data_IF_741870291844
#
_entry.id   IF_741870291844
#
_cell.length_a   1.000
_cell.length_b   1.000
_cell.length_c   1.000
_cell.angle_alpha   90.00
_cell.angle_beta   90.00
_cell.angle_gamma   90.00
#
_symmetry.space_group_name_H-M   'P 1'
#
loop_
_entity.id
_entity.type
_entity.pdbx_description
1 polymer ?
#
# COMPACT_ATOMS: atom_id res chain seq x y z
N UNK A 1 -22.97 -17.90 20.28
CA UNK A 1 -22.75 -17.47 18.94
C UNK A 1 -21.36 -18.35 19.53
N UNK A 2 -20.67 -18.80 17.98
CA UNK A 2 -18.91 -18.81 18.03
C UNK A 2 -18.24 -17.71 18.12
N UNK A 3 -17.63 -17.62 19.12
CA UNK A 3 -16.93 -16.82 19.61
C UNK A 3 -16.31 -15.52 18.60
N UNK A 4 -15.49 -16.14 17.43
CA UNK A 4 -14.82 -15.52 16.28
C UNK A 4 -15.66 -14.62 15.80
N UNK A 5 -17.20 -14.89 15.59
CA UNK A 5 -18.47 -14.43 15.06
C UNK A 5 -18.25 -12.45 15.49
N UNK A 6 -18.29 -12.93 16.91
CA UNK A 6 -18.53 -11.84 17.68
C UNK A 6 -17.25 -10.81 17.55
N UNK A 7 -16.56 -11.26 17.28
CA UNK A 7 -15.31 -9.99 17.41
C UNK A 7 -14.50 -10.18 15.55
N UNK A 8 -15.56 -11.04 14.88
CA UNK A 8 -15.62 -10.23 13.47
C UNK A 8 -16.58 -9.27 13.09
N UNK A 9 -17.74 -9.22 14.02
CA UNK A 9 -18.83 -8.07 13.60
C UNK A 9 -17.77 -6.91 14.30
N UNK A 10 -17.41 -6.98 15.46
CA UNK A 10 -16.60 -5.53 15.92
C UNK A 10 -15.24 -4.94 15.19
N UNK A 11 -15.06 -5.98 14.10
CA UNK A 11 -13.91 -5.41 12.96
C UNK A 11 -14.31 -4.89 11.56
N UNK A 12 -15.72 -5.18 11.32
CA UNK A 12 -16.48 -4.56 10.06
C UNK A 12 -16.30 -3.23 10.45
N UNK A 13 -16.19 -3.08 8.84
CA UNK A 13 -15.75 -1.09 9.22
C UNK A 13 -16.06 -1.04 7.58
N UNK A 14 -17.04 0.14 7.06
CA UNK A 14 -16.93 0.84 5.50
C UNK A 14 -15.70 0.99 5.47
N UNK A 15 -15.36 1.04 4.09
CA UNK A 15 -14.07 1.47 3.22
C UNK A 15 -13.33 2.92 3.75
N UNK A 16 -14.31 3.72 3.64
CA UNK A 16 -14.00 5.05 4.31
C UNK A 16 -12.95 5.27 5.63
N UNK A 17 -14.11 4.76 6.76
CA UNK A 17 -13.16 4.40 8.20
C UNK A 17 -12.67 3.82 8.32
N UNK A 18 -12.37 2.59 7.46
CA UNK A 18 -10.95 1.56 7.71
C UNK A 18 -9.91 2.27 7.47
N UNK A 19 -9.97 3.57 6.27
CA UNK A 19 -8.85 4.41 6.23
C UNK A 19 -8.29 5.26 6.98
N UNK A 20 -8.98 5.61 8.24
CA UNK A 20 -8.72 6.34 9.16
C UNK A 20 -7.36 5.56 9.66
N UNK A 21 -6.87 4.84 9.65
CA UNK A 21 -5.97 3.77 10.56
C UNK A 21 -4.86 3.95 9.80
N UNK A 22 -4.57 5.21 7.93
CA UNK A 22 -3.28 5.26 7.51
C UNK A 22 -3.26 6.63 7.85
N UNK A 23 -2.02 6.65 8.58
CA UNK A 23 -1.66 7.93 8.93
C UNK A 23 -0.26 8.70 7.97
N UNK A 24 -0.05 10.25 7.53
CA UNK A 24 1.42 10.55 7.36
C UNK A 24 2.41 9.67 7.91
N UNK A 25 3.75 9.24 6.75
CA UNK A 25 4.75 8.59 7.43
C UNK A 25 4.42 7.06 7.43
N UNK A 26 3.16 6.52 7.31
CA UNK A 26 3.44 5.18 7.17
C UNK A 26 3.72 4.24 6.22
N UNK A 27 4.35 3.18 6.18
CA UNK A 27 4.37 2.71 5.26
C UNK A 27 3.15 1.29 5.23
N UNK A 28 2.82 1.12 3.90
CA UNK A 28 1.41 0.74 3.61
C UNK A 28 1.66 -0.38 2.97
N UNK A 29 1.81 -1.76 2.96
CA UNK A 29 2.09 -2.74 2.58
C UNK A 29 0.75 -3.29 1.77
N UNK A 30 0.75 -3.45 0.27
CA UNK A 30 -0.76 -4.11 -0.50
C UNK A 30 -0.45 -5.25 -0.91
N UNK A 31 -1.73 -5.87 -1.06
CA UNK A 31 -1.61 -7.32 -1.63
C UNK A 31 -1.38 -7.43 -3.16
N UNK A 32 -0.82 -8.71 -3.76
CA UNK A 32 -0.34 -8.83 -4.44
C UNK A 32 -0.81 -9.63 -5.40
N UNK A 33 -0.97 -8.91 -6.76
CA UNK A 33 -2.12 -9.00 -8.03
C UNK A 33 -3.36 -8.94 -7.43
N UNK A 34 -4.25 -9.75 -7.69
CA UNK A 34 -5.08 -9.95 -7.33
C UNK A 34 -5.45 -9.82 -5.99
N UNK A 35 -4.66 -10.14 -5.25
CA UNK A 35 -5.03 -9.75 -3.74
C UNK A 35 -5.15 -8.20 -3.01
N UNK A 36 -4.58 -7.88 -4.46
CA UNK A 36 -4.38 -6.03 -3.90
C UNK A 36 -6.14 -5.68 -3.60
N UNK A 37 -6.52 -5.41 -2.21
CA UNK A 37 -8.01 -4.44 -1.70
C UNK A 37 -8.17 -3.22 -3.08
N UNK A 38 -8.24 -2.79 -4.01
CA UNK A 38 -8.67 -2.19 -5.05
C UNK A 38 -9.40 -0.79 -4.07
N UNK A 39 -10.65 -1.55 -3.84
CA UNK A 39 -11.83 -0.30 -2.61
C UNK A 39 -11.05 0.47 -1.53
N UNK A 40 -10.10 -0.20 -0.85
CA UNK A 40 -8.98 0.45 -0.60
C UNK A 40 -7.89 1.66 -0.83
N UNK A 41 -7.23 0.53 -1.70
CA UNK A 41 -6.36 1.52 -2.55
C UNK A 41 -7.12 2.74 -3.10
N UNK A 42 -7.82 2.68 -3.70
CA UNK A 42 -8.72 3.89 -4.45
C UNK A 42 -9.40 5.03 -3.46
N UNK A 43 -9.88 4.25 -2.18
CA UNK A 43 -10.17 5.10 -1.26
C UNK A 43 -9.09 6.27 -0.82
N UNK A 44 -7.97 5.46 -0.16
CA UNK A 44 -6.57 5.93 0.78
C UNK A 44 -6.76 7.08 -0.69
N UNK A 45 -6.51 7.10 -1.93
CA UNK A 45 -5.77 8.04 -3.09
C UNK A 45 -6.77 9.00 -2.69
N UNK A 46 -8.03 8.82 -2.71
CA UNK A 46 -9.08 9.64 -2.25
C UNK A 46 -9.28 10.56 -1.36
N UNK A 47 -8.31 10.08 -0.42
CA UNK A 47 -8.18 10.73 1.13
C UNK A 47 -6.81 11.36 1.18
N UNK A 48 -6.48 11.18 0.19
CA UNK A 48 -5.01 11.82 -0.20
C UNK A 48 -4.55 12.96 0.75
N UNK A 49 -5.51 14.14 0.51
CA UNK A 49 -5.54 15.35 0.83
C UNK A 49 -5.19 15.54 2.62
N UNK A 50 -5.35 14.74 3.28
CA UNK A 50 -4.76 14.42 4.90
C UNK A 50 -3.22 13.89 5.19
N UNK A 51 -2.76 12.96 3.67
CA UNK A 51 -2.17 12.11 3.89
C UNK A 51 -0.74 13.33 3.36
N UNK A 52 0.61 12.82 4.30
CA UNK A 52 1.74 13.19 3.46
C UNK A 52 3.18 11.78 3.73
N UNK A 53 3.91 11.66 3.01
CA UNK A 53 4.71 11.09 2.76
C UNK A 53 4.41 9.42 3.33
N UNK A 54 3.55 9.11 2.75
CA UNK A 54 3.09 7.57 3.19
C UNK A 54 3.53 6.73 2.24
N UNK A 55 4.60 5.62 2.22
CA UNK A 55 5.20 4.78 1.15
C UNK A 55 4.05 4.00 1.24
N UNK A 56 3.99 3.31 -0.18
CA UNK A 56 3.41 2.24 -0.57
C UNK A 56 4.08 0.98 -1.21
N UNK A 57 4.02 -0.12 -0.62
CA UNK A 57 4.88 -0.90 -1.21
C UNK A 57 4.26 -2.49 -1.25
N UNK A 58 4.59 -3.09 -2.98
CA UNK A 58 3.98 -3.93 -2.94
C UNK A 58 4.62 -4.62 -4.12
N UNK A 59 4.57 -5.76 -4.77
CA UNK A 59 4.75 -6.38 -5.94
C UNK A 59 4.45 -5.94 -6.82
N UNK A 60 3.99 -6.94 -8.28
CA UNK A 60 2.91 -6.49 -8.82
C UNK A 60 1.59 -6.15 -9.09
N UNK A 61 0.79 -5.26 -9.70
CA UNK A 61 -0.44 -4.60 -9.22
C UNK A 61 -0.99 -5.09 -10.80
N UNK A 62 -2.21 -5.47 -10.55
CA UNK A 62 -3.31 -6.05 -11.71
C UNK A 62 -4.29 -4.27 -11.79
N UNK A 63 -4.03 -3.32 -11.04
CA UNK A 63 -4.92 -2.37 -10.47
C UNK A 63 -4.48 -0.95 -11.10
N UNK A 64 -4.90 0.27 -11.36
CA UNK A 64 -4.57 1.33 -11.58
C UNK A 64 -3.51 1.68 -9.84
N UNK A 65 -2.54 2.18 -10.36
CA UNK A 65 -1.84 2.43 -9.36
C UNK A 65 -1.50 4.48 -9.60
N UNK A 66 -2.98 4.41 -9.10
CA UNK A 66 -3.21 5.99 -9.19
C UNK A 66 -2.17 6.86 -8.23
N UNK A 67 -2.26 6.49 -6.76
CA UNK A 67 -1.06 6.73 -5.97
C UNK A 67 0.21 7.35 -6.49
N UNK A 68 0.18 6.65 -7.55
CA UNK A 68 1.79 6.80 -8.32
C UNK A 68 1.71 8.13 -9.36
N UNK A 69 0.71 8.78 -9.94
CA UNK A 69 0.66 10.03 -10.29
C UNK A 69 1.00 11.04 -9.99
N UNK A 70 2.18 11.82 -10.78
CA UNK A 70 3.03 13.21 -10.79
C UNK A 70 2.02 14.04 -9.59
N UNK A 71 0.49 14.13 -9.56
CA UNK A 71 -0.21 15.06 -8.87
C UNK A 71 -0.17 15.05 -7.05
N UNK A 72 0.08 13.33 -7.20
CA UNK A 72 0.51 12.79 -5.56
C UNK A 72 2.05 12.32 -5.07
N UNK A 73 2.86 13.83 -5.80
CA UNK A 73 4.27 13.47 -5.56
C UNK A 73 4.68 14.41 -4.05
N UNK A 74 5.00 13.22 -3.33
CA UNK A 74 5.09 13.98 -1.59
C UNK A 74 4.22 13.75 -0.72
N UNK A 75 2.89 13.19 -1.41
CA UNK A 75 2.07 12.25 -0.92
C UNK A 75 1.91 10.68 -0.38
N UNK A 76 2.12 10.26 -1.90
CA UNK A 76 2.81 9.05 -1.67
C UNK A 76 4.08 8.53 -2.70
N UNK A 77 4.46 7.72 -2.34
CA UNK A 77 6.00 7.03 -2.53
C UNK A 77 5.86 6.19 -2.55
N UNK A 78 5.99 5.39 -3.98
CA UNK A 78 5.59 3.72 -3.99
C UNK A 78 7.20 3.55 -3.89
N UNK A 79 7.21 1.84 -3.31
CA UNK A 79 8.84 1.54 -3.14
C UNK A 79 8.35 -0.16 -3.65
N UNK A 80 8.60 0.12 -5.34
CA UNK A 80 8.66 -1.59 -5.36
C UNK A 80 9.57 -2.54 -5.47
N UNK A 81 8.83 -3.43 -4.86
CA UNK A 81 9.69 -4.58 -4.77
C UNK A 81 9.41 -5.57 -6.44
N UNK A 82 8.78 -4.82 -7.32
CA UNK A 82 8.76 -5.64 -8.93
C UNK A 82 8.04 -4.50 -9.53
N UNK A 83 8.51 -3.69 -10.49
CA UNK A 83 7.90 -2.87 -11.04
C UNK A 83 7.01 -3.22 -12.16
N UNK A 84 5.79 -3.33 -12.13
CA UNK A 84 4.68 -3.32 -12.94
C UNK A 84 4.44 -2.05 -13.89
N UNK A 85 3.81 -1.84 -14.83
CA UNK A 85 3.71 -1.00 -15.62
C UNK A 85 2.92 0.02 -15.05
N UNK A 86 2.05 0.07 -14.25
CA UNK A 86 1.24 1.04 -13.66
C UNK A 86 2.45 2.41 -12.71
N UNK A 87 3.81 1.62 -11.94
CA UNK A 87 4.58 2.56 -11.37
C UNK A 87 5.46 2.85 -12.43
N UNK A 88 5.92 2.23 -13.54
CA UNK A 88 7.21 2.49 -14.17
C UNK A 88 7.52 3.64 -14.61
N UNK A 89 6.32 4.67 -15.06
CA UNK A 89 6.95 6.43 -15.00
C UNK A 89 7.31 6.46 -14.10
N UNK A 90 6.53 6.30 -13.24
CA UNK A 90 6.50 6.88 -11.78
C UNK A 90 8.52 6.53 -11.13
N UNK A 91 9.17 5.41 -11.46
CA UNK A 91 10.49 5.24 -10.91
C UNK A 91 10.90 6.24 -11.88
N UNK A 92 11.06 5.75 -13.54
CA UNK A 92 12.00 6.55 -14.16
C UNK A 92 11.83 7.92 -14.26
N UNK A 93 10.90 8.75 -13.46
CA UNK A 93 10.96 9.72 -13.37
C UNK A 93 11.07 10.53 -11.53
N UNK A 94 11.61 9.60 -11.22
CA UNK A 94 12.49 9.63 -9.60
C UNK A 94 10.87 9.63 -8.62
N UNK A 95 9.92 9.81 -9.19
CA UNK A 95 8.88 9.83 -8.14
C UNK A 95 8.11 8.71 -7.37
N UNK A 96 9.21 7.24 -7.35
CA UNK A 96 9.16 5.99 -6.65
C UNK A 96 10.47 5.28 -6.91
N UNK A 97 10.43 4.40 -5.66
CA UNK A 97 11.63 4.10 -5.56
C UNK A 97 11.67 2.63 -6.24
N UNK A 98 12.55 2.11 -6.20
CA UNK A 98 12.76 0.39 -5.97
C UNK A 98 13.66 -0.30 -5.11
N UNK A 99 13.46 -1.15 -4.36
CA UNK A 99 14.32 -1.97 -3.60
C UNK A 99 14.36 -3.66 -3.89
N UNK A 100 15.59 -3.91 -4.99
CA UNK A 100 15.91 -4.84 -5.40
C UNK A 100 15.84 -5.53 -4.67
N UNK A 101 15.52 -7.30 -4.78
CA UNK A 101 15.39 -8.15 -3.66
C UNK A 101 15.18 -9.39 -4.32
N UNK A 102 15.00 -10.73 -3.96
CA UNK A 102 14.42 -12.31 -4.84
C UNK A 102 13.31 -11.98 -4.31
N UNK A 103 11.83 -12.59 -4.91
CA UNK A 103 10.88 -12.46 -4.69
C UNK A 103 10.49 -13.85 -3.74
N UNK A 104 11.42 -14.81 -3.11
CA UNK A 104 11.31 -15.37 -2.17
C UNK A 104 11.85 -14.55 -0.72
N UNK A 105 12.83 -13.87 -0.81
CA UNK A 105 13.23 -13.02 0.20
C UNK A 105 12.24 -11.67 0.75
N UNK A 106 11.43 -11.60 -0.19
CA UNK A 106 10.28 -10.25 0.28
C UNK A 106 9.30 -10.57 1.88
N UNK A 107 8.93 -11.97 2.29
CA UNK A 107 8.29 -12.13 3.52
C UNK A 107 9.69 -12.21 4.36
N UNK A 108 11.25 -12.53 4.11
CA UNK A 108 11.88 -11.66 5.22
C UNK A 108 12.33 -10.54 5.50
N UNK A 109 12.08 -9.59 3.89
CA UNK A 109 12.18 -7.96 4.19
C UNK A 109 10.91 -7.20 5.56
N UNK A 110 10.20 -7.64 5.44
CA UNK A 110 8.45 -7.64 6.77
C UNK A 110 9.16 -8.15 7.96
N UNK A 111 9.18 -9.37 8.00
CA UNK A 111 9.40 -10.03 9.52
C UNK A 111 10.68 -9.76 10.26
N UNK A 112 12.27 -9.70 9.52
CA UNK A 112 13.07 -8.62 10.26
C UNK A 112 13.15 -7.30 9.96
N UNK A 113 11.92 -6.92 9.57
CA UNK A 113 12.11 -5.44 10.13
C UNK A 113 12.53 -4.61 9.16
N UNK A 114 13.39 -5.12 8.13
CA UNK A 114 14.28 -3.90 7.28
C UNK A 114 12.77 -2.86 6.25
N UNK A 115 11.95 -3.65 5.74
CA UNK A 115 11.04 -2.64 5.75
C UNK A 115 9.45 -3.30 7.20
N UNK A 116 9.41 -2.16 8.11
CA UNK A 116 8.61 -2.18 8.55
C UNK A 116 7.15 -1.65 8.69
N UNK A 117 6.57 -2.52 8.61
CA UNK A 117 5.20 -1.80 7.97
C UNK A 117 3.82 -1.24 9.26
N UNK A 118 3.20 -0.28 8.92
CA UNK A 118 2.38 0.28 9.68
C UNK A 118 1.04 -0.65 9.65
N UNK A 119 0.67 -0.52 8.19
CA UNK A 119 -0.85 -1.05 7.94
C UNK A 119 -0.96 -2.19 6.83
N UNK A 120 -1.68 -3.29 6.76
CA UNK A 120 -1.50 -4.07 5.44
C UNK A 120 -3.05 -4.63 5.29
#
# INVERSE_FOLDING_TARGET
MKPWREDYQKKVRGVPEALEAVHSGNRVAVGHAAGEPEPLVSEMVRQAGRLKNVEVVHMFSLYPCDYAKPEYAGIFRHNSLFVSAGVREAVNSGRADITPCFFSEIPRLFRDGLLPVDAA
#
